data_IF_638645897760
#
_entry.id   IF_638645897760
#
_cell.length_a   1.000
_cell.length_b   1.000
_cell.length_c   1.000
_cell.angle_alpha   90.00
_cell.angle_beta   90.00
_cell.angle_gamma   90.00
#
_symmetry.space_group_name_H-M   'P 1'
#
loop_
_entity.id
_entity.type
_entity.pdbx_description
1 polymer ?
#
# COMPACT_ATOMS: atom_id res chain seq x y z
N UNK A 1 4.57 -13.50 -2.17
CA UNK A 1 4.04 -12.42 -0.96
C UNK A 1 4.30 -13.18 0.57
N UNK A 2 4.34 -12.02 0.36
CA UNK A 2 4.18 -12.80 2.38
C UNK A 2 3.01 -12.38 2.91
N UNK A 3 2.43 -13.04 4.03
CA UNK A 3 1.06 -12.66 4.73
C UNK A 3 1.80 -12.73 6.29
N UNK A 4 1.49 -11.86 7.36
CA UNK A 4 1.76 -12.06 8.64
C UNK A 4 0.74 -10.82 9.64
N UNK A 5 0.23 -11.13 10.60
CA UNK A 5 -0.19 -10.65 10.99
C UNK A 5 0.34 -9.63 12.26
N UNK A 6 0.12 -8.18 12.21
CA UNK A 6 0.42 -7.09 13.27
C UNK A 6 -0.41 -6.76 13.94
N UNK A 7 -0.15 -6.37 15.69
CA UNK A 7 -0.86 -5.99 16.92
C UNK A 7 -0.34 -4.32 16.49
N UNK A 8 -1.33 -3.60 16.33
CA UNK A 8 -0.82 -2.01 16.70
C UNK A 8 -0.60 -1.87 18.13
N UNK A 9 0.28 -0.89 18.15
CA UNK A 9 1.14 -0.26 19.49
C UNK A 9 0.22 1.26 19.54
N UNK A 10 0.56 1.73 20.49
CA UNK A 10 0.15 2.66 21.21
C UNK A 10 1.29 3.89 20.09
N UNK A 11 0.32 4.83 19.45
CA UNK A 11 0.94 5.82 18.57
C UNK A 11 1.20 4.90 16.88
N UNK A 12 0.78 4.25 16.48
CA UNK A 12 0.69 3.63 15.25
C UNK A 12 0.18 4.27 14.63
N UNK A 13 0.09 4.67 12.98
CA UNK A 13 -1.07 4.87 12.22
C UNK A 13 -0.57 3.94 11.11
N UNK A 14 -1.98 4.14 10.30
CA UNK A 14 -1.96 2.68 8.80
C UNK A 14 -0.99 3.28 8.34
N UNK A 15 -0.68 4.84 7.81
CA UNK A 15 0.66 5.15 7.47
C UNK A 15 2.01 4.66 7.68
N UNK A 16 2.17 4.80 8.76
CA UNK A 16 3.27 4.50 9.75
C UNK A 16 3.74 2.69 9.67
N UNK A 17 2.33 2.24 9.65
CA UNK A 17 2.59 0.50 9.81
C UNK A 17 2.72 0.43 8.39
N UNK A 18 2.09 1.02 7.41
CA UNK A 18 2.48 0.29 5.57
C UNK A 18 3.66 1.15 5.76
N UNK A 19 4.23 2.16 5.76
CA UNK A 19 5.69 2.39 5.56
C UNK A 19 7.12 1.18 6.57
N UNK A 20 6.51 1.06 7.90
CA UNK A 20 7.07 0.19 8.47
C UNK A 20 7.41 -1.52 8.03
N UNK A 21 6.21 -1.65 7.15
CA UNK A 21 5.97 -2.91 6.32
C UNK A 21 6.34 -2.85 5.17
N UNK A 22 6.62 -1.62 4.40
CA UNK A 22 6.74 -1.53 3.08
C UNK A 22 5.56 -2.47 2.25
N UNK A 23 4.45 -1.51 2.42
CA UNK A 23 3.53 -1.62 2.21
C UNK A 23 3.02 -1.06 1.45
N UNK A 24 1.48 -0.57 0.47
CA UNK A 24 0.46 0.20 -0.02
C UNK A 24 -0.30 0.51 1.02
N UNK A 25 -0.58 1.59 1.33
CA UNK A 25 -1.53 2.31 2.97
C UNK A 25 -3.12 2.17 2.22
N UNK A 26 -3.12 2.16 0.83
CA UNK A 26 -4.65 1.68 0.59
C UNK A 26 -4.27 0.16 0.76
N UNK A 27 -3.64 -0.82 -0.11
CA UNK A 27 -3.90 -2.30 0.28
C UNK A 27 -4.21 -2.41 1.63
N UNK A 28 -3.21 -1.82 2.93
CA UNK A 28 -3.37 -2.29 3.90
C UNK A 28 -4.79 -1.79 4.43
N UNK A 29 -5.58 -0.84 4.18
CA UNK A 29 -6.83 -0.39 4.70
C UNK A 29 -7.85 -1.38 3.89
N UNK A 30 -7.79 -1.66 2.31
CA UNK A 30 -8.28 -2.79 1.91
C UNK A 30 -8.65 -3.94 2.45
N UNK A 31 -7.31 -4.36 2.66
CA UNK A 31 -7.09 -5.79 3.15
C UNK A 31 -8.02 -6.11 4.58
N UNK A 32 -7.83 -5.12 5.31
CA UNK A 32 -8.31 -5.08 6.57
C UNK A 32 -9.64 -4.23 6.95
N UNK A 33 -10.29 -3.61 5.78
CA UNK A 33 -11.71 -3.49 6.00
C UNK A 33 -11.54 -1.93 6.50
N UNK A 34 -10.61 -1.53 6.93
CA UNK A 34 -10.20 0.11 7.67
C UNK A 34 -11.33 1.08 7.63
N UNK A 35 -11.94 1.43 8.91
CA UNK A 35 -13.11 2.55 8.80
C UNK A 35 -12.36 3.59 9.84
N UNK A 36 -11.53 4.50 9.69
CA UNK A 36 -10.91 5.68 10.62
C UNK A 36 -10.13 5.02 10.72
N UNK A 37 -9.16 5.70 12.15
CA UNK A 37 -8.45 5.82 12.34
C UNK A 37 -7.84 4.30 13.32
N UNK A 38 -6.59 3.59 13.34
CA UNK A 38 -6.44 2.59 13.94
C UNK A 38 -6.03 2.65 15.33
N UNK A 39 -6.31 1.15 16.04
CA UNK A 39 -6.27 1.82 17.72
C UNK A 39 -5.42 0.37 18.23
N UNK A 40 -4.70 0.94 19.04
CA UNK A 40 -3.76 -0.35 19.65
C UNK A 40 -4.51 -1.06 20.32
N UNK A 41 -3.74 -2.04 20.34
CA UNK A 41 -4.05 -3.63 19.93
C UNK A 41 -5.40 -4.56 19.35
N UNK A 42 -5.34 -3.74 17.86
CA UNK A 42 -6.21 -3.47 16.19
C UNK A 42 -5.14 -4.99 16.32
N UNK A 43 -5.58 -6.20 15.78
CA UNK A 43 -4.52 -7.23 14.64
C UNK A 43 -4.75 -6.83 12.96
N UNK A 44 -3.93 -6.36 12.21
CA UNK A 44 -3.91 -6.19 10.74
C UNK A 44 -3.54 -7.35 10.32
N UNK A 45 -3.86 -7.73 9.21
CA UNK A 45 -3.73 -8.75 8.09
C UNK A 45 -2.33 -7.45 7.55
N UNK A 46 -0.97 -7.92 6.76
CA UNK A 46 -0.17 -7.54 6.21
C UNK A 46 0.02 -8.08 5.30
N UNK A 47 -0.09 -8.03 4.19
CA UNK A 47 0.37 -8.35 3.04
C UNK A 47 1.55 -7.95 2.26
N UNK A 48 3.30 -8.19 2.50
CA UNK A 48 3.74 -7.51 2.04
C UNK A 48 4.32 -8.36 0.58
N UNK A 49 4.13 -7.44 -0.85
CA UNK A 49 4.37 -7.74 -2.22
C UNK A 49 6.40 -8.56 -1.79
N UNK A 50 6.63 -8.85 -2.68
CA UNK A 50 8.36 -9.25 -3.38
C UNK A 50 8.70 -7.86 -3.99
N UNK A 51 8.13 -7.48 -4.72
CA UNK A 51 8.53 -6.10 -5.55
C UNK A 51 7.81 -4.96 -4.95
N UNK A 52 8.41 -3.56 -4.45
CA UNK A 52 7.51 -2.49 -4.59
C UNK A 52 8.38 -1.60 -6.04
N UNK A 53 7.68 -0.55 -5.99
CA UNK A 53 7.82 0.68 -6.49
C UNK A 53 8.09 1.57 -5.11
N UNK A 54 9.05 2.73 -5.21
CA UNK A 54 8.82 3.62 -4.52
C UNK A 54 8.40 5.11 -5.49
N UNK A 55 7.19 5.45 -5.59
CA UNK A 55 6.84 6.38 -6.61
C UNK A 55 7.48 7.86 -6.02
N UNK A 56 8.63 7.81 -7.23
CA UNK A 56 9.20 9.17 -7.70
C UNK A 56 9.03 10.76 -7.74
N UNK A 57 9.36 11.99 -7.11
CA UNK A 57 9.15 13.33 -8.00
C UNK A 57 8.76 13.12 -10.00
N UNK A 58 7.50 13.45 -9.96
CA UNK A 58 7.36 13.74 -11.50
C UNK A 58 6.54 12.29 -11.92
N UNK A 59 6.63 11.29 -11.33
CA UNK A 59 5.70 10.01 -11.82
C UNK A 59 4.29 10.42 -11.43
N UNK A 60 3.18 9.93 -12.66
CA UNK A 60 1.40 9.40 -12.36
C UNK A 60 1.63 7.78 -12.39
N UNK A 61 0.14 7.74 -11.91
CA UNK A 61 -0.14 6.68 -11.64
C UNK A 61 0.31 5.58 -13.56
N UNK A 62 -0.17 6.64 -14.26
CA UNK A 62 -0.17 6.00 -15.82
C UNK A 62 1.15 5.96 -16.32
N UNK A 63 2.73 7.04 -16.04
CA UNK A 63 3.48 7.06 -16.05
C UNK A 63 4.30 5.65 -16.01
N UNK A 64 3.85 5.38 -14.58
CA UNK A 64 4.73 4.21 -13.58
C UNK A 64 3.75 2.97 -14.31
N UNK A 65 2.48 3.04 -14.87
CA UNK A 65 2.02 1.82 -15.27
C UNK A 65 2.64 1.46 -16.50
N UNK A 66 2.38 3.03 -17.16
CA UNK A 66 3.44 2.35 -18.70
C UNK A 66 4.86 1.82 -18.45
N UNK A 67 5.47 2.17 -17.71
CA UNK A 67 7.19 1.68 -17.42
C UNK A 67 6.75 -0.15 -16.78
N UNK A 68 6.15 -0.62 -16.23
CA UNK A 68 5.38 -1.38 -15.85
C UNK A 68 5.01 -2.42 -16.96
N UNK A 69 4.52 -1.84 -17.84
CA UNK A 69 3.75 -3.13 -18.76
C UNK A 69 2.11 -3.13 -17.93
N UNK A 70 1.78 -2.65 -17.61
CA UNK A 70 0.60 -3.14 -16.83
C UNK A 70 -0.89 -1.86 -17.19
N UNK A 71 -1.70 -2.01 -17.17
CA UNK A 71 -3.11 -0.83 -17.04
C UNK A 71 -2.59 -0.16 -15.55
N UNK A 72 -3.35 0.88 -16.37
CA UNK A 72 -3.20 2.33 -14.73
C UNK A 72 -4.09 1.98 -13.70
N UNK A 73 -5.46 1.37 -14.42
CA UNK A 73 -6.72 1.06 -13.34
C UNK A 73 -6.20 -0.51 -12.84
N UNK A 74 -5.51 -0.97 -13.34
CA UNK A 74 -5.14 -2.26 -12.88
C UNK A 74 -3.98 -1.80 -12.00
N UNK A 75 -2.66 -1.43 -11.82
CA UNK A 75 -1.97 -0.65 -10.96
C UNK A 75 -2.64 -0.28 -9.99
N UNK A 76 -3.65 0.61 -10.00
CA UNK A 76 -4.49 1.21 -9.16
C UNK A 76 -5.22 0.32 -8.20
N UNK A 77 -6.25 -0.45 -8.73
CA UNK A 77 -6.50 -1.67 -8.04
C UNK A 77 -5.79 -2.55 -7.27
N UNK A 78 -4.57 -3.05 -7.88
CA UNK A 78 -3.98 -3.76 -7.01
C UNK A 78 -3.58 -3.07 -6.02
N UNK A 79 -3.47 -1.71 -6.14
CA UNK A 79 -2.89 -0.90 -4.97
C UNK A 79 -4.03 -0.35 -3.58
N UNK A 80 -5.11 -1.02 -3.89
CA UNK A 80 -6.17 -0.86 -3.05
C UNK A 80 -7.23 0.52 -3.77
N UNK A 81 -7.11 0.51 -4.95
CA UNK A 81 -7.98 1.32 -5.59
C UNK A 81 -7.21 3.12 -5.43
N UNK A 82 -6.21 3.03 -4.99
CA UNK A 82 -5.76 4.00 -4.80
C UNK A 82 -6.22 5.42 -5.74
N UNK A 83 -6.88 6.58 -5.47
CA UNK A 83 -7.19 7.69 -6.09
C UNK A 83 -6.18 8.07 -7.70
N UNK A 84 -4.96 8.10 -6.76
CA UNK A 84 -3.36 8.75 -7.14
C UNK A 84 -2.32 8.02 -6.84
N UNK A 85 -1.09 8.69 -6.93
CA UNK A 85 -0.17 7.97 -6.50
C UNK A 85 0.53 9.41 -6.55
N UNK A 86 1.48 9.24 -5.09
CA UNK A 86 2.38 10.76 -4.35
C UNK A 86 3.74 10.61 -4.28
N UNK A 87 4.56 11.12 -4.52
CA UNK A 87 6.08 11.01 -3.76
C UNK A 87 5.77 10.22 -2.64
N UNK A 88 6.80 9.35 -2.90
CA UNK A 88 6.76 8.24 -1.53
C UNK A 88 6.03 6.93 -1.36
N UNK A 89 5.28 7.52 -1.90
CA UNK A 89 3.85 6.27 -1.96
C UNK A 89 4.29 4.43 -2.27
N UNK A 90 4.90 3.68 -1.60
CA UNK A 90 4.90 2.43 -1.96
C UNK A 90 3.67 1.91 -2.46
N UNK A 91 3.64 1.17 -3.89
CA UNK A 91 2.74 0.72 -4.75
C UNK A 91 3.66 -0.88 -4.77
N UNK A 92 2.94 -1.86 -4.69
CA UNK A 92 2.93 -3.27 -5.66
C UNK A 92 3.49 -3.50 -6.47
N UNK A 93 3.87 -3.32 -7.64
CA UNK A 93 4.06 -3.42 -8.95
C UNK A 93 4.07 -4.79 -9.84
N UNK A 94 3.55 -6.29 -8.87
CA UNK A 94 2.99 -7.53 -9.08
C UNK A 94 1.72 -7.31 -9.57
N UNK A 95 1.04 -7.46 -10.10
CA UNK A 95 -0.33 -8.35 -10.46
C UNK A 95 -0.37 -9.78 -10.77
#
# INVERSE_FOLDING_TARGET
MEKFFYRVKRGDTAIGVAEKFSVSVFGLIKDNALVGEIRAGDILVVRRPEKLYAVKPFDSARRVAEKLGIGESELLMANGGAPYVFYGLKIKTEV
#
